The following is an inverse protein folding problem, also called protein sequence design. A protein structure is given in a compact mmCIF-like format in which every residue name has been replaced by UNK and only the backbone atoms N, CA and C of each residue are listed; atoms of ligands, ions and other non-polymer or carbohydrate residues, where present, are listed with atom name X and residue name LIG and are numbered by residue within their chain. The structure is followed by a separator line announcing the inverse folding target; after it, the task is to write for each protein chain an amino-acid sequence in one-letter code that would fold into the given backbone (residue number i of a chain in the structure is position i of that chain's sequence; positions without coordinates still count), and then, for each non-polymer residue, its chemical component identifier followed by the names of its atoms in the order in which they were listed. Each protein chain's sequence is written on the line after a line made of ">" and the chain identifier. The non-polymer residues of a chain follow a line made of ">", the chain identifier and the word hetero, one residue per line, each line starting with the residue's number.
data_IF_027007203256
#
_entry.id   IF_027007203256
#
_cell.length_a   1.000
_cell.length_b   1.000
_cell.length_c   1.000
_cell.angle_alpha   90.00
_cell.angle_beta   90.00
_cell.angle_gamma   90.00
#
_symmetry.space_group_name_H-M   'P 1'
#
loop_
_entity.id
_entity.type
_entity.pdbx_description
1 polymer ?
#
# COMPACT_ATOMS: atom_id res chain seq x y z
N UNK A 1 3.86 -23.05 2.43
CA UNK A 1 2.44 -23.15 2.89
C UNK A 1 2.24 -22.12 3.25
N UNK A 2 1.08 -22.14 4.05
CA UNK A 2 -0.06 -21.25 4.34
C UNK A 2 0.64 -19.81 4.20
N UNK A 3 1.93 -19.49 4.59
CA UNK A 3 2.20 -18.20 5.00
C UNK A 3 1.29 -17.25 3.53
N UNK A 4 1.84 -17.80 2.61
CA UNK A 4 1.15 -16.65 1.28
C UNK A 4 -0.02 -15.93 2.12
N UNK A 5 -0.85 -16.96 2.51
CA UNK A 5 -1.90 -16.67 2.78
C UNK A 5 -2.49 -15.81 4.14
N UNK A 6 -1.39 -16.22 5.08
CA UNK A 6 -1.73 -14.70 5.72
C UNK A 6 -0.92 -13.39 5.70
N UNK A 7 -0.34 -13.33 4.47
CA UNK A 7 0.27 -12.37 4.12
C UNK A 7 -1.12 -11.54 3.81
N UNK A 8 -1.90 -11.89 2.94
CA UNK A 8 -3.43 -11.40 2.39
C UNK A 8 -4.28 -10.84 3.48
N UNK A 9 -3.79 -11.45 4.87
CA UNK A 9 -5.01 -11.09 6.20
C UNK A 9 -4.50 -9.95 6.49
N UNK A 10 -3.59 -9.42 6.50
CA UNK A 10 -3.44 -8.30 6.65
C UNK A 10 -3.65 -6.90 6.74
N UNK A 11 -5.42 -6.92 5.96
CA UNK A 11 -5.24 -5.81 5.58
C UNK A 11 -7.21 -6.03 5.97
N UNK A 12 -7.61 -5.67 7.07
CA UNK A 12 -8.76 -5.51 7.71
C UNK A 12 -9.80 -5.20 7.04
N UNK A 13 -10.78 -5.16 6.74
CA UNK A 13 -11.82 -4.97 6.02
C UNK A 13 -11.44 -5.20 4.29
N UNK A 14 -10.63 -6.03 3.81
CA UNK A 14 -10.52 -6.26 2.55
C UNK A 14 -10.98 -7.89 2.47
N UNK A 15 -11.76 -8.16 1.28
CA UNK A 15 -12.22 -9.40 1.24
C UNK A 15 -11.09 -9.91 0.04
N UNK A 16 -10.91 -11.19 -0.63
CA UNK A 16 -10.39 -11.76 -1.38
C UNK A 16 -9.74 -11.10 -2.65
N UNK A 17 -11.23 -10.58 -3.04
CA UNK A 17 -11.46 -9.52 -3.91
C UNK A 17 -10.48 -8.17 -4.15
N UNK A 18 -11.19 -7.61 -3.03
CA UNK A 18 -10.25 -6.45 -3.12
C UNK A 18 -8.95 -6.31 -2.75
N UNK A 19 -8.27 -7.54 -2.09
CA UNK A 19 -6.56 -7.98 -2.35
C UNK A 19 -6.14 -8.59 -3.67
N UNK A 20 -7.07 -8.95 -4.36
CA UNK A 20 -6.47 -9.33 -5.73
C UNK A 20 -6.07 -7.64 -6.21
N UNK A 21 -7.40 -6.79 -6.39
CA UNK A 21 -7.36 -5.62 -7.05
C UNK A 21 -6.42 -4.78 -6.50
N UNK A 22 -6.33 -4.59 -5.05
CA UNK A 22 -5.01 -3.78 -5.06
C UNK A 22 -3.80 -4.37 -5.15
N UNK A 23 -3.48 -5.61 -5.54
CA UNK A 23 -2.35 -6.37 -5.71
C UNK A 23 -1.81 -6.35 -7.27
N UNK A 24 -3.35 -6.28 -7.91
CA UNK A 24 -3.39 -5.59 -9.25
C UNK A 24 -2.96 -4.17 -9.13
N UNK A 25 -3.08 -3.50 -8.53
CA UNK A 25 -2.81 -1.86 -8.82
C UNK A 25 -1.67 -1.92 -8.04
N UNK A 26 -0.95 -2.44 -7.46
CA UNK A 26 0.34 -2.41 -6.90
C UNK A 26 1.47 -2.73 -8.47
N UNK A 27 1.37 -3.47 -9.03
CA UNK A 27 1.42 -4.20 -9.82
C UNK A 27 1.88 -3.06 -11.04
N UNK A 28 0.55 -2.53 -11.49
CA UNK A 28 0.63 -1.69 -12.88
C UNK A 28 1.54 -0.29 -12.01
N UNK A 29 1.43 0.15 -10.65
CA UNK A 29 2.34 0.92 -10.32
C UNK A 29 3.98 0.78 -10.61
N UNK A 30 3.99 -0.55 -10.03
CA UNK A 30 5.62 -1.45 -10.39
C UNK A 30 6.10 -0.74 -11.74
N UNK A 31 5.14 -1.14 -12.06
CA UNK A 31 5.33 -1.54 -14.24
C UNK A 31 5.44 0.25 -14.47
N UNK A 32 4.99 1.33 -13.62
CA UNK A 32 5.47 2.43 -14.15
C UNK A 32 6.38 2.98 -13.36
N UNK A 33 6.59 2.47 -12.64
CA UNK A 33 7.25 3.35 -12.04
C UNK A 33 8.69 4.17 -12.23
N UNK A 34 9.20 4.10 -13.34
CA UNK A 34 10.19 4.84 -14.28
C UNK A 34 9.27 5.98 -14.36
N UNK A 35 8.31 6.31 -14.28
CA UNK A 35 7.06 7.57 -14.78
C UNK A 35 7.06 8.27 -13.56
N UNK A 36 7.33 7.96 -12.72
CA UNK A 36 7.28 8.44 -11.06
C UNK A 36 5.95 9.02 -11.02
N UNK A 37 4.73 8.10 -11.14
CA UNK A 37 3.50 8.64 -11.59
C UNK A 37 2.99 9.34 -10.07
N UNK A 38 2.18 10.12 -9.90
CA UNK A 38 1.43 10.93 -8.96
C UNK A 38 0.13 9.40 -8.48
N UNK A 39 -0.03 9.60 -7.36
CA UNK A 39 -0.83 8.65 -6.47
C UNK A 39 -1.58 9.03 -4.84
N UNK A 40 -1.96 8.51 -4.97
CA UNK A 40 -3.04 8.93 -3.67
C UNK A 40 -2.74 7.35 -3.11
N UNK A 41 -2.51 6.92 -2.40
CA UNK A 41 -2.54 6.01 -0.98
C UNK A 41 -2.90 5.99 -0.15
N UNK A 42 -4.24 5.13 0.12
CA UNK A 42 -5.16 4.69 1.33
C UNK A 42 -3.82 3.56 2.42
N UNK A 43 -3.97 4.07 3.37
CA UNK A 43 -3.54 3.52 4.49
C UNK A 43 -4.08 3.34 5.46
N UNK A 44 -3.89 1.99 6.10
CA UNK A 44 -4.26 1.36 7.21
C UNK A 44 -3.97 1.58 8.64
N UNK A 45 -4.47 2.23 9.58
CA UNK A 45 -2.66 2.65 11.41
C UNK A 45 -3.74 2.02 12.12
N UNK A 46 -3.32 1.35 13.37
CA UNK A 46 -4.01 0.65 14.12
C UNK A 46 -3.88 1.65 15.16
N UNK A 47 -4.74 2.15 15.94
CA UNK A 47 -4.88 3.03 16.78
C UNK A 47 -4.16 2.00 18.32
N UNK A 48 -2.96 2.12 18.95
CA UNK A 48 -2.42 1.90 20.06
C UNK A 48 -3.02 1.68 21.00
N UNK A 49 -3.94 2.92 21.12
CA UNK A 49 -4.47 3.53 22.69
C UNK A 49 -5.93 3.17 22.55
N UNK A 50 -6.65 2.51 21.58
CA UNK A 50 -7.93 2.22 21.49
C UNK A 50 -7.96 0.98 20.56
N UNK A 51 -9.17 0.49 20.75
CA UNK A 51 -9.58 -1.20 19.87
C UNK A 51 -9.63 -0.47 18.79
N UNK A 52 -9.50 0.45 18.02
CA UNK A 52 -9.92 1.06 16.87
C UNK A 52 -8.96 1.16 15.49
N UNK A 53 -9.46 1.45 14.47
CA UNK A 53 -8.78 1.34 13.36
C UNK A 53 -8.81 2.37 12.42
N UNK A 54 -7.81 3.01 11.70
CA UNK A 54 -8.24 3.97 10.87
C UNK A 54 -7.59 4.30 10.00
N UNK A 55 -8.11 5.31 8.60
CA UNK A 55 -7.44 5.09 7.27
C UNK A 55 -6.78 6.64 7.68
N UNK A 56 -5.20 6.68 6.41
CA UNK A 56 -4.57 7.47 6.21
C UNK A 56 -4.88 7.84 4.57
N UNK A 57 -4.65 9.32 4.34
CA UNK A 57 -4.60 9.12 2.64
C UNK A 57 -2.82 9.94 2.62
N UNK A 58 -2.31 9.34 1.82
CA UNK A 58 -1.12 9.97 1.40
C UNK A 58 -1.35 10.15 -0.02
N UNK A 59 -0.62 11.51 -0.25
CA UNK A 59 -0.89 11.44 -2.07
C UNK A 59 0.52 12.04 -1.97
N UNK A 60 1.15 11.97 -3.14
CA UNK A 60 2.74 11.94 -4.11
C UNK A 60 3.40 10.94 -4.72
N UNK A 61 4.04 11.69 -5.88
CA UNK A 61 4.80 11.48 -6.58
C UNK A 61 6.17 10.02 -5.83
N UNK A 62 5.58 8.79 -6.54
CA UNK A 62 6.75 7.82 -6.21
C UNK A 62 7.56 7.98 -6.97
N UNK A 63 8.78 8.25 -6.18
CA UNK A 63 10.13 7.81 -6.70
C UNK A 63 10.82 6.78 -6.70
N UNK A 64 10.50 5.54 -5.28
CA UNK A 64 10.97 4.28 -6.03
C UNK A 64 10.63 3.39 -5.30
N UNK A 65 10.76 2.22 -5.36
CA UNK A 65 10.21 0.71 -4.27
C UNK A 65 11.59 0.09 -3.82
N UNK A 66 11.62 -0.29 -2.77
CA UNK A 66 12.32 -1.34 -1.91
C UNK A 66 11.85 -2.51 -1.71
N UNK A 67 12.28 -3.56 -2.90
CA UNK A 67 11.55 -4.82 -2.77
C UNK A 67 12.06 -5.59 -1.08
N UNK A 68 12.82 -5.35 -0.99
CA UNK A 68 13.21 -6.27 0.34
C UNK A 68 12.58 -5.72 1.54
N UNK A 69 12.24 -4.24 1.70
CA UNK A 69 11.11 -3.43 2.76
C UNK A 69 9.96 -3.40 2.53
N UNK A 70 9.39 -3.44 0.87
CA UNK A 70 8.38 -3.43 0.56
C UNK A 70 7.97 -1.96 0.56
N UNK A 71 8.64 -0.87 0.64
CA UNK A 71 8.49 0.17 0.87
C UNK A 71 8.82 1.45 -0.23
N UNK A 72 7.58 2.15 -0.21
CA UNK A 72 7.46 2.71 -1.12
C UNK A 72 8.12 4.62 -0.91
N UNK A 73 9.05 5.04 -1.60
CA UNK A 73 9.73 6.25 -1.43
C UNK A 73 9.35 7.25 -2.28
N UNK A 74 8.56 8.29 -1.60
CA UNK A 74 7.49 9.58 -2.71
C UNK A 74 8.60 10.37 -3.01
N UNK A 75 8.77 10.91 -3.84
CA UNK A 75 9.39 12.44 -4.33
C UNK A 75 9.66 13.62 -2.77
N UNK A 76 9.01 13.11 -1.85
CA UNK A 76 9.02 14.15 -0.70
C UNK A 76 10.22 13.57 0.31
N UNK A 77 9.86 12.50 -0.38
CA UNK A 77 10.93 11.69 1.19
C UNK A 77 10.28 10.63 2.04
N UNK A 78 9.06 10.70 1.64
CA UNK A 78 7.85 10.09 2.99
C UNK A 78 8.18 9.05 2.66
N UNK A 79 8.18 7.47 3.21
CA UNK A 79 7.94 6.26 3.05
C UNK A 79 7.08 5.64 3.36
N UNK A 80 5.97 4.39 2.66
CA UNK A 80 5.02 4.17 2.62
C UNK A 80 5.19 2.74 2.19
N UNK A 81 4.77 1.79 3.64
CA UNK A 81 4.89 0.66 3.87
C UNK A 81 3.81 -0.35 3.05
N UNK A 82 4.41 -0.93 2.36
CA UNK A 82 3.25 -1.57 1.52
C UNK A 82 2.16 -2.55 2.39
N UNK A 83 2.60 -3.21 3.24
CA UNK A 83 1.38 -3.73 4.24
C UNK A 83 0.86 -3.32 5.00
N UNK A 84 0.87 -2.03 4.87
CA UNK A 84 -0.16 -0.81 5.34
C UNK A 84 -1.17 -0.59 4.44
N UNK A 85 -1.06 -0.52 3.40
CA UNK A 85 -1.39 0.10 2.14
C UNK A 85 -2.70 -0.44 1.88
N UNK A 86 -3.87 -0.31 1.71
CA UNK A 86 -5.29 -0.64 1.33
C UNK A 86 -5.83 -0.29 0.22
N UNK A 87 -5.31 0.59 -0.32
CA UNK A 87 -6.12 1.34 -1.84
C UNK A 87 -4.80 2.09 -2.58
N UNK A 88 -5.15 1.71 -3.59
CA UNK A 88 -3.57 3.23 -4.59
C UNK A 88 -5.19 3.92 -5.59
N UNK A 89 -4.84 4.74 -5.59
CA UNK A 89 -6.04 5.35 -6.84
C UNK A 89 -5.05 6.28 -7.51
N UNK A 90 -4.82 6.27 -8.52
CA UNK A 90 -3.94 6.88 -9.71
C UNK A 90 -4.66 8.48 -9.72
N UNK A 91 -4.18 9.69 -9.70
CA UNK A 91 -4.48 11.09 -9.83
C UNK A 91 -4.30 11.74 -10.95
#
# INVERSE_FOLDING_TARGET
>A
LAEAARYTEQSPGLDDQQCAELNRRVNLLLDRLEEHPMVLFTLFEKDGMKSGVRYREVRGVVAKYDEFERVFTLGNGQRILLPSVVGIKYI
#
